data_IF_800215497666
#
_entry.id   IF_800215497666
#
_cell.length_a   1.000
_cell.length_b   1.000
_cell.length_c   1.000
_cell.angle_alpha   90.00
_cell.angle_beta   90.00
_cell.angle_gamma   90.00
#
_symmetry.space_group_name_H-M   'P 1'
#
loop_
_entity.id
_entity.type
_entity.pdbx_description
1 polymer ?
#
# COMPACT_ATOMS: atom_id res chain seq x y z
N UNK A 1 12.51 -7.11 12.40
CA UNK A 1 11.68 -7.72 11.21
C UNK A 1 10.04 -7.83 11.98
N UNK A 2 10.00 -8.47 13.19
CA UNK A 2 8.44 -9.15 13.83
C UNK A 2 7.12 -7.80 13.75
N UNK A 3 7.80 -6.61 13.77
CA UNK A 3 7.08 -5.57 14.36
C UNK A 3 6.52 -4.92 12.77
N UNK A 4 7.07 -5.12 11.32
CA UNK A 4 6.76 -4.60 10.44
C UNK A 4 6.08 -5.63 10.05
N UNK A 5 6.19 -6.84 10.43
CA UNK A 5 5.08 -8.30 9.57
C UNK A 5 4.18 -8.30 10.16
N UNK A 6 3.94 -8.04 11.52
CA UNK A 6 2.72 -7.87 12.14
C UNK A 6 2.29 -6.81 11.79
N UNK A 7 2.52 -5.46 11.32
CA UNK A 7 2.00 -4.50 10.69
C UNK A 7 1.10 -4.52 9.57
N UNK A 8 1.97 -5.41 8.53
CA UNK A 8 1.52 -5.46 7.55
C UNK A 8 0.48 -6.34 7.35
N UNK A 9 0.67 -7.52 7.82
CA UNK A 9 -0.77 -8.16 8.14
C UNK A 9 -1.75 -7.76 9.13
N UNK A 10 -1.84 -6.77 9.81
CA UNK A 10 -2.99 -6.05 10.36
C UNK A 10 -4.01 -4.91 9.08
N UNK A 11 -2.99 -4.48 8.02
CA UNK A 11 -3.08 -3.75 7.08
C UNK A 11 -3.66 -4.80 5.73
N UNK A 12 -3.66 -5.80 5.92
CA UNK A 12 -4.55 -6.73 5.19
C UNK A 12 -3.22 -6.82 3.75
N UNK A 13 -2.15 -7.05 4.25
CA UNK A 13 -1.17 -7.68 3.13
C UNK A 13 -0.74 -8.78 3.53
N UNK A 14 -0.50 -9.66 2.07
CA UNK A 14 -0.04 -10.98 2.03
C UNK A 14 1.25 -11.43 1.93
N UNK A 15 1.75 -12.28 2.08
CA UNK A 15 2.96 -12.29 1.81
C UNK A 15 3.18 -13.14 0.07
N UNK A 16 3.91 -12.51 -0.90
CA UNK A 16 3.84 -13.06 -1.72
C UNK A 16 5.40 -14.59 -1.34
N UNK A 17 4.56 -16.03 -2.32
CA UNK A 17 5.46 -16.79 -2.25
C UNK A 17 6.54 -17.21 -3.20
N UNK A 18 7.74 -18.24 -3.08
CA UNK A 18 8.56 -18.17 -4.19
C UNK A 18 9.90 -17.35 -4.33
N UNK A 19 10.10 -15.93 -3.30
CA UNK A 19 10.81 -14.97 -3.25
C UNK A 19 11.47 -15.30 -1.85
N UNK A 20 12.96 -15.12 -2.38
CA UNK A 20 14.21 -15.22 -1.64
C UNK A 20 13.84 -13.74 -0.20
N UNK A 21 13.78 -12.72 -0.65
CA UNK A 21 13.44 -12.09 0.08
C UNK A 21 12.13 -11.51 0.92
N UNK A 22 11.74 -11.40 2.42
CA UNK A 22 10.41 -11.15 2.22
C UNK A 22 9.67 -10.41 2.22
N UNK A 23 8.85 -10.26 0.59
CA UNK A 23 7.80 -9.31 -0.05
C UNK A 23 6.16 -9.69 0.41
N UNK A 24 5.77 -8.39 0.71
CA UNK A 24 4.35 -8.58 1.07
C UNK A 24 3.81 -7.47 -0.14
N UNK A 25 2.43 -7.93 -0.61
CA UNK A 25 2.01 -7.52 -1.20
C UNK A 25 0.40 -7.46 -0.59
N UNK A 26 -0.33 -6.38 -1.05
CA UNK A 26 -1.66 -5.71 -0.92
C UNK A 26 -2.30 -5.14 -2.65
N UNK A 27 -3.46 -5.55 -3.08
CA UNK A 27 -4.00 -4.98 -4.38
C UNK A 27 -5.08 -3.91 -3.54
N UNK A 28 -4.92 -2.93 -4.46
CA UNK A 28 -5.93 -1.16 -4.02
C UNK A 28 -6.31 -1.20 -4.94
N UNK A 29 -7.92 -1.12 -4.80
CA UNK A 29 -8.35 -0.78 -5.87
C UNK A 29 -8.25 0.53 -6.31
N UNK A 30 -7.45 1.33 -6.99
CA UNK A 30 -7.15 2.73 -7.47
C UNK A 30 -5.98 2.85 -7.44
N UNK A 31 -5.04 2.32 -6.42
CA UNK A 31 -3.23 2.70 -6.94
C UNK A 31 -2.84 1.13 -7.27
N UNK A 32 -3.49 0.08 -7.94
CA UNK A 32 -2.70 -1.20 -8.52
C UNK A 32 -2.72 -2.02 -7.29
N UNK A 33 -1.10 -2.22 -7.70
CA UNK A 33 -0.40 -3.21 -6.76
C UNK A 33 0.16 -2.30 -5.31
N UNK A 34 0.22 -2.51 -4.25
CA UNK A 34 1.22 -2.19 -3.36
C UNK A 34 2.57 -3.41 -3.07
N UNK A 35 3.03 -2.91 -2.47
CA UNK A 35 4.62 -4.15 -2.93
C UNK A 35 5.50 -3.56 -1.80
N UNK A 36 5.93 -4.48 -0.83
CA UNK A 36 6.52 -3.94 0.39
C UNK A 36 7.77 -5.31 0.71
N UNK A 37 8.88 -4.67 0.36
CA UNK A 37 9.72 -6.26 0.70
C UNK A 37 10.56 -5.03 1.96
N UNK A 38 10.90 -6.16 2.46
CA UNK A 38 11.32 -5.89 3.73
C UNK A 38 12.88 -6.63 4.13
N UNK A 39 13.86 -5.51 4.22
CA UNK A 39 15.23 -5.76 4.42
C UNK A 39 15.53 -5.83 6.15
N UNK A 40 16.81 -6.03 6.60
CA UNK A 40 17.06 -6.20 7.83
C UNK A 40 16.82 -5.19 8.79
N UNK A 41 16.39 -3.97 8.04
CA UNK A 41 16.34 -2.93 8.95
C UNK A 41 15.22 -1.87 8.42
N UNK A 42 15.12 -1.76 7.35
CA UNK A 42 14.32 -1.05 6.39
C UNK A 42 13.03 -1.89 5.88
N UNK A 43 12.12 -1.30 5.40
CA UNK A 43 10.74 -1.76 4.84
C UNK A 43 11.25 -0.78 3.32
N UNK A 44 11.24 -1.37 1.99
CA UNK A 44 10.94 -0.54 0.72
C UNK A 44 9.65 -0.70 0.35
N UNK A 45 8.78 -0.01 0.05
CA UNK A 45 7.37 0.09 -0.56
C UNK A 45 7.68 0.53 -2.03
N UNK A 46 6.94 -0.28 -2.83
CA UNK A 46 6.83 0.26 -3.83
C UNK A 46 5.42 -0.26 -4.87
N UNK A 47 4.69 1.36 -5.60
CA UNK A 47 3.39 1.43 -5.79
C UNK A 47 3.58 1.00 -7.49
N UNK A 48 3.26 0.45 -8.05
CA UNK A 48 3.96 -0.32 -9.25
C UNK A 48 3.08 0.96 -10.17
N UNK A 49 1.76 1.24 -10.56
CA UNK A 49 0.88 1.76 -11.52
C UNK A 49 1.17 3.31 -10.92
N UNK A 50 2.40 3.81 -9.49
CA UNK A 50 2.51 5.68 -9.23
C UNK A 50 3.74 5.52 -9.34
N UNK A 51 4.71 4.68 -9.43
CA UNK A 51 6.21 4.89 -9.52
C UNK A 51 6.60 5.60 -8.29
N UNK A 52 5.92 5.13 -7.72
CA UNK A 52 6.45 5.30 -6.31
C UNK A 52 7.40 4.31 -5.59
N UNK A 53 8.49 4.55 -5.08
CA UNK A 53 9.47 3.53 -4.35
C UNK A 53 10.19 4.63 -3.32
N UNK A 54 9.65 3.93 -2.14
CA UNK A 54 9.92 4.73 -0.83
C UNK A 54 10.54 3.97 0.00
N UNK A 55 11.75 4.13 1.17
CA UNK A 55 12.42 3.25 2.27
C UNK A 55 11.88 3.78 3.36
N UNK A 56 11.77 3.23 4.21
CA UNK A 56 11.53 3.20 5.78
C UNK A 56 12.54 2.64 6.32
N UNK A 57 12.74 3.00 7.48
CA UNK A 57 13.74 2.81 8.98
C UNK A 57 12.56 2.44 10.28
N UNK A 58 11.64 3.25 9.97
CA UNK A 58 10.79 3.04 11.06
C UNK A 58 8.75 2.50 11.00
N UNK A 59 9.01 1.51 11.51
CA UNK A 59 7.38 1.44 11.28
C UNK A 59 6.75 2.21 11.51
N UNK A 60 6.34 3.23 12.41
CA UNK A 60 4.68 4.29 12.44
C UNK A 60 5.05 5.22 10.82
N UNK A 61 6.39 5.67 10.40
CA UNK A 61 6.36 6.28 9.01
C UNK A 61 5.78 5.23 7.93
N UNK A 62 6.15 4.19 7.76
CA UNK A 62 5.70 2.99 7.08
C UNK A 62 3.60 3.06 7.11
N UNK A 63 3.37 3.00 8.31
CA UNK A 63 2.23 2.59 8.49
C UNK A 63 1.32 3.92 7.94
N UNK A 64 2.22 4.94 8.45
CA UNK A 64 1.03 6.07 8.14
C UNK A 64 1.01 6.54 6.47
N UNK A 65 2.42 6.39 6.04
CA UNK A 65 2.49 6.51 4.81
C UNK A 65 1.31 5.34 3.73
N UNK A 66 1.69 3.83 4.44
CA UNK A 66 0.47 3.13 3.87
C UNK A 66 -0.71 3.97 3.62
N UNK A 67 -1.34 4.05 5.00
CA UNK A 67 -2.83 4.61 5.45
C UNK A 67 -3.27 5.61 4.62
N UNK A 68 -2.13 6.69 4.51
CA UNK A 68 -2.22 7.97 3.49
C UNK A 68 -2.42 7.86 2.48
N UNK A 69 -1.83 6.89 1.74
CA UNK A 69 -2.35 5.95 0.22
C UNK A 69 -3.77 5.59 0.20
N UNK A 70 -3.93 4.77 1.05
CA UNK A 70 -5.67 4.49 0.80
C UNK A 70 -6.60 5.74 0.80
N UNK A 71 -6.44 6.48 1.76
CA UNK A 71 -7.09 7.91 2.03
C UNK A 71 -7.30 8.82 0.88
N UNK A 72 -6.06 8.52 0.10
CA UNK A 72 -5.97 9.33 -1.42
C UNK A 72 -6.69 8.33 -2.55
N UNK A 73 -6.65 7.53 -2.40
CA UNK A 73 -7.25 6.40 -3.58
C UNK A 73 -8.44 6.61 -3.39
N UNK A 74 -8.95 6.42 -1.96
CA UNK A 74 -10.55 6.65 -1.41
C UNK A 74 -11.15 7.82 -2.08
N UNK A 75 -10.46 8.83 -1.89
CA UNK A 75 -11.16 10.42 -1.41
C UNK A 75 -11.10 10.29 -3.16
N UNK A 76 -9.96 9.79 -4.44
CA UNK A 76 -10.12 9.59 -5.70
C UNK A 76 -11.57 8.95 -6.29
N UNK A 77 -11.55 7.86 -5.51
CA UNK A 77 -12.67 7.22 -6.04
C UNK A 77 -14.51 8.04 -5.48
N UNK A 78 -14.18 8.29 -4.38
CA UNK A 78 -15.00 9.70 -4.22
C UNK A 78 -15.77 10.26 -5.03
N UNK A 79 -14.62 10.96 -5.64
CA UNK A 79 -15.13 12.33 -6.76
C UNK A 79 -15.34 11.40 -7.94
N UNK A 80 -14.87 10.18 -8.63
CA UNK A 80 -15.65 9.51 -9.70
C UNK A 80 -16.51 9.24 -9.18
N UNK A 81 -17.21 8.78 -8.27
CA UNK A 81 -18.71 8.28 -8.15
C UNK A 81 -19.65 9.51 -7.86
N UNK A 82 -19.04 10.45 -7.53
CA UNK A 82 -20.14 11.48 -7.23
C UNK A 82 -19.77 12.29 -9.12
N UNK A 83 -19.14 12.30 -9.57
CA UNK A 83 -19.75 12.39 -11.11
C UNK A 83 -20.15 11.76 -11.93
N UNK A 84 -20.58 10.56 -11.38
CA UNK A 84 -21.15 9.53 -12.65
C UNK A 84 -22.17 9.73 -11.99
N UNK A 85 -23.02 10.31 -10.90
CA UNK A 85 -24.70 10.26 -10.23
C UNK A 85 -24.95 11.70 -10.75
N UNK A 86 -24.39 12.60 -11.20
CA UNK A 86 -24.43 13.66 -11.58
C UNK A 86 -24.99 13.70 -13.01
N UNK A 87 -24.92 12.90 -13.98
CA UNK A 87 -25.38 12.82 -15.52
C UNK A 87 -26.62 11.72 -15.75
N UNK A 88 -27.20 11.96 -14.38
CA UNK A 88 -28.78 10.83 -15.24
C UNK A 88 -29.65 11.90 -14.92
N UNK A 89 -30.41 13.10 -15.51
CA UNK A 89 -31.11 13.55 -16.22
C UNK A 89 -32.42 12.77 -17.06
#
# INVERSE_FOLDING_TARGET
>A
MQMFTRMLRRQGFYRVKGTEDPVFMKHNVGLGGVYVRLDDKTAFVTVRDLGISEEFTKVKQLENFISGLEDEAYRQKCFFVSKMRGSGS
#
